data_IF_810096610945
#
_entry.id   IF_810096610945
#
_cell.length_a   1.000
_cell.length_b   1.000
_cell.length_c   1.000
_cell.angle_alpha   90.00
_cell.angle_beta   90.00
_cell.angle_gamma   90.00
#
_symmetry.space_group_name_H-M   'P 1'
#
loop_
_entity.id
_entity.type
_entity.pdbx_description
1 polymer ?
#
# COMPACT_ATOMS: atom_id res chain seq x y z
N UNK A 1 4.00 -17.58 -6.15
CA UNK A 1 3.82 -18.04 -5.49
C UNK A 1 2.59 -18.34 -5.15
N UNK A 2 1.68 -19.28 -5.17
CA UNK A 2 0.11 -19.40 -4.81
C UNK A 2 -0.07 -19.76 -3.66
N UNK A 3 -1.16 -19.48 -2.52
CA UNK A 3 -1.77 -19.89 -1.40
C UNK A 3 -3.06 -20.20 -1.78
N UNK A 4 -3.39 -21.24 -1.45
CA UNK A 4 -4.82 -21.64 -1.55
C UNK A 4 -5.36 -22.81 -0.39
N UNK A 5 -6.48 -22.57 0.35
CA UNK A 5 -7.13 -23.06 1.24
C UNK A 5 -8.28 -22.49 1.38
N UNK A 6 -9.34 -23.02 2.39
CA UNK A 6 -10.35 -22.74 2.53
C UNK A 6 -10.93 -21.17 3.81
N UNK A 7 -12.00 -20.76 3.62
CA UNK A 7 -11.52 -20.28 4.92
C UNK A 7 -11.81 -20.35 6.03
N UNK A 8 -10.65 -19.51 7.09
CA UNK A 8 -10.23 -20.21 8.40
C UNK A 8 -8.95 -20.82 8.39
N UNK A 9 -8.79 -21.37 6.89
CA UNK A 9 -7.19 -21.58 6.48
C UNK A 9 -6.24 -21.26 7.04
N UNK A 10 -5.98 -20.13 7.23
CA UNK A 10 -4.82 -18.93 8.36
C UNK A 10 -4.31 -18.12 7.19
N UNK A 11 -4.81 -18.07 5.95
CA UNK A 11 -4.65 -17.13 4.93
C UNK A 11 -4.11 -16.13 5.20
N UNK A 12 -4.72 -15.18 5.84
CA UNK A 12 -4.68 -14.05 6.26
C UNK A 12 -3.84 -13.62 7.33
N UNK A 13 -3.59 -14.84 8.29
CA UNK A 13 -3.26 -14.86 9.66
C UNK A 13 -1.34 -15.18 8.79
N UNK A 14 -1.28 -16.03 7.80
CA UNK A 14 -0.12 -15.49 7.30
C UNK A 14 0.56 -14.74 6.70
N UNK A 15 -0.59 -13.85 5.95
CA UNK A 15 -0.17 -12.71 5.63
C UNK A 15 0.01 -11.36 6.34
N UNK A 16 -0.42 -11.57 7.57
CA UNK A 16 -0.56 -10.98 8.61
C UNK A 16 0.55 -10.97 9.69
N UNK A 17 1.15 -12.02 9.76
CA UNK A 17 2.39 -12.56 10.37
C UNK A 17 3.92 -12.13 9.73
N UNK A 18 3.87 -12.20 8.03
CA UNK A 18 4.69 -11.93 7.28
C UNK A 18 5.01 -10.17 7.39
N UNK A 19 3.86 -9.53 7.28
CA UNK A 19 4.12 -8.29 7.19
C UNK A 19 4.25 -7.66 8.75
N UNK A 20 3.86 -8.34 9.85
CA UNK A 20 4.77 -8.14 11.49
C UNK A 20 3.30 -7.55 12.03
N UNK A 21 2.06 -7.66 11.66
CA UNK A 21 1.10 -6.96 12.47
C UNK A 21 0.44 -8.39 13.20
N UNK A 22 0.92 -9.64 12.55
CA UNK A 22 0.48 -10.75 13.84
C UNK A 22 1.89 -11.42 14.52
N UNK A 23 1.88 -11.88 15.21
CA UNK A 23 3.03 -12.35 15.95
C UNK A 23 2.99 -13.74 15.70
N UNK A 24 4.30 -14.57 15.70
CA UNK A 24 4.94 -15.72 15.57
C UNK A 24 5.10 -16.52 16.81
N UNK A 25 4.46 -17.33 17.25
CA UNK A 25 5.06 -18.09 18.81
C UNK A 25 6.59 -18.74 18.25
N UNK A 26 6.52 -19.26 17.30
CA UNK A 26 7.86 -20.17 17.16
C UNK A 26 8.41 -20.19 15.58
N UNK A 27 9.86 -20.62 15.56
CA UNK A 27 9.98 -20.13 14.27
C UNK A 27 10.82 -18.86 13.57
N UNK A 28 11.17 -18.51 12.53
CA UNK A 28 11.78 -17.46 11.90
C UNK A 28 11.00 -16.87 10.26
N UNK A 29 10.88 -16.07 10.34
CA UNK A 29 10.62 -15.16 9.00
C UNK A 29 11.57 -14.16 8.73
N UNK A 30 12.55 -14.80 7.25
CA UNK A 30 13.37 -14.29 6.98
C UNK A 30 13.13 -13.72 5.30
N UNK A 31 13.57 -12.63 5.44
CA UNK A 31 13.70 -11.43 3.94
C UNK A 31 14.89 -11.70 3.27
N UNK A 32 15.37 -12.04 2.27
CA UNK A 32 16.62 -11.58 1.80
C UNK A 32 17.83 -12.39 2.92
N UNK A 33 17.41 -14.00 3.33
CA UNK A 33 18.40 -13.86 4.53
C UNK A 33 18.42 -13.29 5.71
N UNK A 34 18.16 -12.13 5.83
CA UNK A 34 17.71 -11.44 7.21
C UNK A 34 16.41 -11.74 7.93
N UNK A 35 16.92 -12.21 9.19
CA UNK A 35 15.72 -12.50 9.92
C UNK A 35 15.05 -11.32 10.35
N UNK A 36 13.53 -11.08 9.85
CA UNK A 36 12.65 -10.33 10.11
C UNK A 36 11.43 -10.54 11.46
N UNK A 37 11.17 -11.63 12.05
CA UNK A 37 10.95 -12.29 13.01
C UNK A 37 9.84 -11.00 13.99
N UNK A 38 11.24 -10.29 14.95
CA UNK A 38 11.25 -9.16 15.75
C UNK A 38 10.79 -7.62 15.28
N UNK A 39 11.03 -7.59 14.26
CA UNK A 39 11.08 -6.23 13.55
C UNK A 39 9.47 -5.83 13.47
N UNK A 40 9.22 -4.78 13.82
CA UNK A 40 8.22 -4.10 13.72
C UNK A 40 7.41 -3.89 12.28
N UNK A 41 6.22 -3.68 12.49
CA UNK A 41 5.27 -3.45 10.92
C UNK A 41 6.00 -2.17 10.36
N UNK A 42 6.75 -1.24 10.83
CA UNK A 42 6.72 0.23 10.18
C UNK A 42 8.09 -0.15 9.84
N UNK A 43 9.31 -0.71 10.23
CA UNK A 43 10.49 -1.53 9.84
C UNK A 43 10.33 -2.60 8.59
N UNK A 44 9.84 -3.04 8.17
CA UNK A 44 8.96 -4.36 7.46
C UNK A 44 9.19 -3.67 6.20
N UNK A 45 7.40 -2.50 6.54
CA UNK A 45 6.27 -1.99 5.69
C UNK A 45 7.91 -1.35 4.55
N UNK A 46 9.73 -0.61 4.71
CA UNK A 46 10.28 -0.53 4.40
C UNK A 46 10.48 -1.47 2.70
N UNK A 47 10.23 -2.90 3.02
CA UNK A 47 10.44 -3.52 2.03
C UNK A 47 9.54 -4.61 1.62
N UNK A 48 8.29 -4.40 2.61
CA UNK A 48 7.17 -4.93 2.19
C UNK A 48 6.07 -4.26 1.88
N UNK A 49 5.30 -4.44 0.79
CA UNK A 49 4.08 -3.76 0.50
C UNK A 49 2.61 -4.49 0.62
N UNK A 50 1.76 -4.17 0.97
CA UNK A 50 0.87 -5.29 0.91
C UNK A 50 -0.79 -4.89 0.01
N UNK A 51 -1.17 -5.16 -0.46
CA UNK A 51 -2.91 -5.17 -1.10
C UNK A 51 -4.08 -5.59 0.00
N UNK A 52 -4.43 -4.86 0.23
CA UNK A 52 -5.52 -5.53 1.12
C UNK A 52 -6.78 -6.00 0.80
N UNK A 53 -7.95 -7.10 1.48
CA UNK A 53 -9.09 -7.59 0.80
C UNK A 53 -9.95 -5.70 0.90
N UNK A 54 -9.82 -5.41 1.90
CA UNK A 54 -10.70 -3.91 2.08
C UNK A 54 -9.65 -3.13 1.49
N UNK A 55 -10.13 -2.29 0.38
CA UNK A 55 -9.35 -0.91 -0.42
C UNK A 55 -8.94 -0.29 0.93
N UNK A 56 -9.78 0.29 1.96
CA UNK A 56 -9.97 1.47 2.83
C UNK A 56 -8.73 1.36 3.70
N UNK A 57 -8.37 0.04 4.03
CA UNK A 57 -7.11 -0.40 5.07
C UNK A 57 -5.78 -0.03 4.51
N UNK A 58 -5.82 0.37 2.98
CA UNK A 58 -4.51 0.30 2.25
C UNK A 58 -4.55 1.95 1.81
N UNK A 59 -5.36 2.24 2.12
CA UNK A 59 -5.73 3.94 1.85
C UNK A 59 -5.95 4.98 2.60
N UNK A 60 -5.39 6.09 2.47
CA UNK A 60 -5.77 7.59 3.94
C UNK A 60 -6.85 8.03 2.87
N UNK A 61 -8.34 7.17 2.88
CA UNK A 61 -9.51 7.43 2.95
C UNK A 61 -9.71 9.26 2.58
N UNK A 62 -9.46 9.83 3.38
CA UNK A 62 -9.98 11.39 3.62
C UNK A 62 -8.36 12.22 2.53
N UNK A 63 -7.39 11.45 2.43
CA UNK A 63 -6.58 11.82 1.71
C UNK A 63 -6.96 12.32 0.35
N UNK A 64 -6.50 13.05 -0.71
CA UNK A 64 -6.80 13.28 -2.18
C UNK A 64 -6.24 11.67 -3.02
N UNK A 65 -6.17 11.77 -4.01
CA UNK A 65 -5.41 10.74 -4.78
C UNK A 65 -4.23 10.90 -4.85
N UNK A 66 -3.58 12.32 -5.04
CA UNK A 66 -2.16 12.51 -5.22
C UNK A 66 -1.89 12.37 -3.98
N UNK A 67 -1.90 13.07 -3.08
CA UNK A 67 -1.74 13.03 -1.39
C UNK A 67 -0.97 10.72 -1.69
N UNK A 68 -2.34 10.55 -1.60
CA UNK A 68 -2.07 8.88 -1.84
C UNK A 68 -0.67 8.62 -1.94
N UNK A 69 -0.69 9.05 -3.67
CA UNK A 69 0.41 8.65 -4.75
C UNK A 69 1.82 9.51 -3.94
N UNK A 70 1.34 10.06 -3.58
CA UNK A 70 3.02 10.63 -2.96
C UNK A 70 3.52 10.22 -1.08
N UNK A 71 2.12 9.24 -1.44
CA UNK A 71 2.71 9.24 0.38
C UNK A 71 3.43 7.63 0.05
N UNK A 72 2.71 7.06 -0.58
CA UNK A 72 3.20 5.62 -1.73
C UNK A 72 4.95 6.04 -2.14
N UNK A 73 5.04 6.96 -2.93
CA UNK A 73 6.35 7.14 -3.51
C UNK A 73 7.92 7.70 -2.47
N UNK A 74 6.96 8.14 -1.88
CA UNK A 74 7.38 8.29 -0.28
C UNK A 74 7.88 7.12 0.70
N UNK A 75 7.71 6.05 0.56
CA UNK A 75 7.26 4.88 1.50
C UNK A 75 8.92 4.49 1.44
N UNK A 76 9.27 4.47 3.16
CA UNK A 76 10.90 4.00 3.41
C UNK A 76 11.48 5.15 3.28
N UNK A 77 10.81 6.48 2.80
CA UNK A 77 11.90 7.89 3.08
C UNK A 77 11.74 8.18 3.92
N UNK A 78 13.11 9.43 4.49
CA UNK A 78 12.58 10.31 5.37
C UNK A 78 11.51 11.31 4.84
N UNK A 79 11.04 11.68 5.82
CA UNK A 79 9.82 12.84 5.81
C UNK A 79 10.31 14.64 6.16
N UNK A 80 10.53 15.44 5.74
CA UNK A 80 10.43 16.69 6.16
C UNK A 80 8.93 17.08 6.29
N UNK A 81 9.12 18.59 6.87
CA UNK A 81 7.60 19.96 6.77
C UNK A 81 7.23 20.27 5.77
N UNK A 82 7.90 19.64 4.96
CA UNK A 82 7.60 20.60 2.96
C UNK A 82 6.37 19.95 2.64
N UNK A 83 5.91 20.09 1.81
CA UNK A 83 4.56 20.20 0.99
C UNK A 83 4.44 18.75 0.53
N UNK A 84 3.74 17.99 0.74
CA UNK A 84 3.28 16.40 0.36
C UNK A 84 3.52 15.60 -1.07
N UNK A 85 2.76 16.59 -1.89
CA UNK A 85 2.80 16.95 -3.33
C UNK A 85 3.46 18.09 -4.20
N UNK A 86 4.14 17.80 -4.68
CA UNK A 86 4.90 18.55 -5.58
C UNK A 86 4.77 18.66 -7.15
N UNK A 87 4.44 19.91 -7.61
CA UNK A 87 3.57 20.45 -8.86
C UNK A 87 4.43 19.25 -10.30
N UNK A 88 6.01 18.77 -9.33
CA UNK A 88 6.26 18.44 -10.74
C UNK A 88 6.08 16.94 -10.32
N UNK A 89 5.80 16.37 -9.32
CA UNK A 89 4.87 14.94 -9.43
C UNK A 89 3.65 14.71 -9.65
N UNK A 90 3.27 15.57 -9.85
CA UNK A 90 1.92 15.55 -10.73
C UNK A 90 1.73 15.23 -12.58
N UNK A 91 3.07 14.94 -13.07
CA UNK A 91 2.22 14.84 -14.60
C UNK A 91 3.23 13.67 -14.67
N UNK A 92 3.45 12.88 -13.56
CA UNK A 92 4.43 12.01 -13.18
C UNK A 92 2.93 10.59 -12.97
N UNK A 93 2.36 11.04 -11.94
CA UNK A 93 1.31 10.65 -11.14
C UNK A 93 -0.13 10.48 -12.60
N UNK A 94 -0.41 11.92 -13.44
CA UNK A 94 -1.06 11.43 -14.52
C UNK A 94 -0.98 10.44 -15.64
N UNK A 95 0.41 10.23 -15.57
CA UNK A 95 0.68 9.03 -16.39
C UNK A 95 0.48 7.84 -15.94
N UNK A 96 1.03 7.86 -14.48
CA UNK A 96 0.05 6.56 -14.24
C UNK A 96 -1.02 5.99 -14.18
N UNK A 97 -1.73 6.49 -13.55
CA UNK A 97 -3.15 7.05 -13.53
C UNK A 97 -3.63 6.61 -15.02
N UNK A 98 -3.16 7.14 -15.97
CA UNK A 98 -3.84 6.86 -17.77
C UNK A 98 -3.58 5.59 -17.51
N UNK A 99 -2.64 5.38 -17.51
CA UNK A 99 -2.78 3.46 -18.03
C UNK A 99 -3.79 2.75 -16.94
N UNK A 100 -4.33 3.26 -16.39
CA UNK A 100 -5.61 2.35 -15.92
C UNK A 100 -6.42 2.39 -16.76
N UNK A 101 -6.77 3.61 -17.77
CA UNK A 101 -7.56 3.23 -18.19
C UNK A 101 -9.44 3.98 -17.76
N UNK A 102 -9.38 4.85 -16.45
CA UNK A 102 -10.64 4.69 -15.57
C UNK A 102 -10.75 6.59 -15.42
N UNK A 103 -9.95 7.42 -15.82
CA UNK A 103 -10.44 8.55 -16.00
C UNK A 103 -9.82 9.27 -14.54
N UNK A 104 -8.75 8.58 -13.73
CA UNK A 104 -8.01 8.54 -12.71
C UNK A 104 -7.16 10.03 -12.89
N UNK A 105 -6.83 10.04 -13.68
CA UNK A 105 -5.75 11.39 -14.13
C UNK A 105 -6.38 12.69 -14.14
N UNK A 106 -7.10 12.61 -14.34
CA UNK A 106 -8.06 13.94 -14.28
C UNK A 106 -8.81 14.39 -12.81
N UNK A 107 -8.68 13.14 -11.85
CA UNK A 107 -8.91 13.07 -10.30
C UNK A 107 -8.26 13.20 -9.16
N UNK A 108 -6.72 14.25 -9.59
CA UNK A 108 -6.12 13.72 -8.57
C UNK A 108 -6.58 14.74 -7.19
N UNK A 109 -7.10 15.38 -7.00
CA UNK A 109 -7.62 16.59 -5.95
C UNK A 109 -8.83 16.04 -5.68
N UNK A 110 -9.29 14.54 -6.25
CA UNK A 110 -10.80 14.77 -5.60
C UNK A 110 -10.24 12.80 -4.29
N UNK A 111 -10.72 13.36 -2.91
CA UNK A 111 -10.70 12.42 -2.00
C UNK A 111 -11.23 10.61 -2.26
N UNK A 112 -10.07 9.91 -1.95
CA UNK A 112 -10.15 8.42 -2.36
C UNK A 112 -11.46 7.86 -1.65
N UNK A 113 -12.08 8.16 -0.26
CA UNK A 113 -13.15 7.94 -0.10
C UNK A 113 -14.61 7.99 -0.85
N UNK A 114 -14.29 8.99 -2.12
CA UNK A 114 -15.62 9.57 -3.18
C UNK A 114 -15.56 8.57 -4.24
N UNK A 115 -14.05 7.53 -4.44
CA UNK A 115 -14.11 6.91 -5.55
C UNK A 115 -15.12 5.66 -5.07
N UNK A 116 -15.15 5.00 -6.65
CA UNK A 116 -15.62 3.73 -6.59
C UNK A 116 -14.61 3.04 -5.72
N UNK A 117 -15.78 1.53 -5.75
CA UNK A 117 -14.70 0.39 -4.87
C UNK A 117 -13.92 -0.03 -6.03
N UNK A 118 -13.55 -0.16 -7.31
CA UNK A 118 -12.65 -0.80 -8.12
C UNK A 118 -12.07 0.53 -8.77
N UNK A 119 -12.40 1.75 -8.31
CA UNK A 119 -11.32 2.52 -8.97
C UNK A 119 -10.01 2.87 -7.56
N UNK A 120 -10.90 2.72 -6.29
CA UNK A 120 -9.81 2.39 -5.00
C UNK A 120 -8.56 1.05 -4.94
N UNK A 121 -9.20 0.48 -5.50
CA UNK A 121 -8.42 -0.68 -5.70
C UNK A 121 -7.50 -0.72 -6.70
N UNK A 122 -7.97 -0.48 -7.64
CA UNK A 122 -6.73 -0.01 -8.77
C UNK A 122 -5.59 1.25 -8.38
N UNK A 123 -6.03 2.23 -7.90
CA UNK A 123 -5.35 2.97 -7.15
C UNK A 123 -4.19 2.32 -5.72
N UNK A 124 -4.80 1.76 -5.50
CA UNK A 124 -4.11 0.69 -4.03
C UNK A 124 -2.98 -0.34 -4.87
N UNK A 125 -3.16 -0.98 -5.87
CA UNK A 125 -2.38 -1.60 -6.83
C UNK A 125 -1.59 -0.84 -7.54
N UNK A 126 -1.47 0.61 -7.93
CA UNK A 126 -0.61 1.21 -8.18
C UNK A 126 0.21 2.02 -7.41
N UNK A 127 -0.06 1.81 -5.67
CA UNK A 127 0.46 2.21 -4.96
C UNK A 127 1.32 1.06 -3.98
N UNK A 128 1.25 -0.27 -4.85
CA UNK A 128 1.62 -1.23 -3.89
C UNK A 128 3.51 -1.32 -4.55
#
# INVERSE_FOLDING_TARGET
VTIIGGNGAGKSTLLNSIAGSFPVDQGKILLNGKDITKKSVVARSKEISRVFQDPKLGTAVRLTVEENLALAMKRGKKRGFFRGVKPQDRSFFKEHLARLNLGLENRLTTEIGLLSGGQRQAITLLMA
#
